data_IF_719468078978
#
_entry.id   IF_719468078978
#
_cell.length_a   1.000
_cell.length_b   1.000
_cell.length_c   1.000
_cell.angle_alpha   90.00
_cell.angle_beta   90.00
_cell.angle_gamma   90.00
#
_symmetry.space_group_name_H-M   'P 1'
#
loop_
_entity.id
_entity.type
_entity.pdbx_description
1 polymer ?
#
# COMPACT_ATOMS: atom_id res chain seq x y z
N UNK A 1 4.36 9.40 31.99
CA UNK A 1 3.37 8.61 31.67
C UNK A 1 2.71 9.77 30.24
N UNK A 2 3.66 10.48 30.42
CA UNK A 2 3.14 11.38 28.94
C UNK A 2 3.85 11.15 27.60
N UNK A 3 5.18 10.50 27.46
CA UNK A 3 5.70 10.43 26.09
C UNK A 3 5.47 9.71 25.47
N UNK A 4 4.38 8.91 25.67
CA UNK A 4 4.00 7.82 24.62
C UNK A 4 3.54 8.13 23.74
N UNK A 5 4.13 9.70 23.29
CA UNK A 5 4.07 10.42 21.68
C UNK A 5 3.49 9.59 20.32
N UNK A 6 2.30 10.64 20.00
CA UNK A 6 1.24 9.79 18.80
C UNK A 6 1.88 9.43 17.72
N UNK A 7 2.96 8.43 17.42
CA UNK A 7 3.63 8.35 16.37
C UNK A 7 3.38 8.70 14.90
N UNK A 8 1.85 8.61 15.20
CA UNK A 8 1.30 9.33 13.27
C UNK A 8 1.64 10.60 13.45
N UNK A 9 1.77 11.57 14.61
CA UNK A 9 2.07 13.09 14.46
C UNK A 9 3.83 12.91 14.26
N UNK A 10 4.03 12.46 15.29
CA UNK A 10 5.53 12.68 15.54
C UNK A 10 6.27 11.86 14.24
N UNK A 11 5.96 11.14 14.16
CA UNK A 11 6.85 9.89 13.55
C UNK A 11 8.65 9.60 14.24
N UNK A 12 8.61 9.21 15.70
CA UNK A 12 9.61 9.46 16.38
C UNK A 12 9.92 8.12 16.75
N UNK A 13 10.94 7.93 15.90
CA UNK A 13 11.65 6.55 15.88
C UNK A 13 11.90 6.35 17.50
N UNK A 14 12.64 6.79 18.26
CA UNK A 14 13.10 6.52 19.08
C UNK A 14 12.74 6.16 20.27
N UNK A 15 11.27 5.97 20.20
CA UNK A 15 10.90 4.76 21.03
C UNK A 15 10.40 3.41 21.08
N UNK A 16 11.17 3.09 19.85
CA UNK A 16 11.16 2.00 19.15
C UNK A 16 11.85 1.29 19.20
N UNK A 17 13.33 1.70 19.02
CA UNK A 17 14.84 1.17 18.81
C UNK A 17 14.86 0.59 19.82
N UNK A 18 14.71 0.71 21.26
CA UNK A 18 15.36 -0.42 21.83
C UNK A 18 14.68 -1.85 21.62
N UNK A 19 13.35 -1.58 21.41
CA UNK A 19 12.76 -2.80 21.09
C UNK A 19 13.03 -3.47 19.75
N UNK A 20 13.14 -2.67 18.73
CA UNK A 20 13.57 -3.26 17.57
C UNK A 20 15.44 -4.07 17.43
N UNK A 21 16.08 -3.53 18.55
CA UNK A 21 17.15 -3.97 18.63
C UNK A 21 17.33 -5.25 19.19
N UNK A 22 16.45 -5.59 20.21
CA UNK A 22 16.38 -6.63 20.76
C UNK A 22 15.31 -7.67 20.03
N UNK A 23 14.74 -7.48 18.72
CA UNK A 23 14.02 -8.50 17.85
C UNK A 23 14.99 -8.71 16.77
N UNK A 24 16.25 -7.75 16.16
CA UNK A 24 16.80 -7.75 15.53
C UNK A 24 17.91 -9.12 16.27
N UNK A 25 18.58 -8.43 17.04
CA UNK A 25 19.46 -9.93 18.05
C UNK A 25 18.97 -10.90 17.98
N UNK A 26 17.68 -11.39 17.97
CA UNK A 26 17.18 -12.84 18.09
C UNK A 26 16.53 -13.31 16.83
N UNK A 27 17.33 -12.72 15.71
CA UNK A 27 16.51 -12.52 14.10
C UNK A 27 15.01 -12.75 13.78
N UNK A 28 14.09 -12.03 14.45
CA UNK A 28 13.11 -12.02 14.41
C UNK A 28 13.06 -10.85 12.90
N UNK A 29 11.73 -12.12 11.97
CA UNK A 29 11.64 -10.41 10.46
C UNK A 29 9.87 -10.13 11.40
N UNK A 30 9.84 -8.40 10.29
CA UNK A 30 9.03 -8.01 11.23
C UNK A 30 7.94 -7.89 9.86
N UNK A 31 6.71 -8.40 9.75
CA UNK A 31 5.65 -8.52 9.09
C UNK A 31 5.36 -6.72 8.94
N UNK A 32 5.46 -6.17 7.50
CA UNK A 32 5.28 -4.93 7.21
C UNK A 32 3.51 -5.15 6.46
N UNK A 33 2.14 -5.43 6.98
CA UNK A 33 1.05 -5.36 6.61
C UNK A 33 0.59 -4.11 5.79
N UNK A 34 1.37 -2.87 6.05
CA UNK A 34 1.02 -1.80 5.29
C UNK A 34 2.41 -0.93 5.23
N UNK A 35 2.77 -1.39 3.53
CA UNK A 35 4.21 -0.38 3.46
C UNK A 35 4.01 0.92 3.44
N UNK A 36 2.55 1.48 3.02
CA UNK A 36 2.92 2.76 3.19
C UNK A 36 3.74 3.78 3.88
N UNK A 37 4.40 4.71 3.96
CA UNK A 37 4.80 5.36 5.11
C UNK A 37 4.55 6.34 5.74
N UNK A 38 3.01 7.24 4.86
CA UNK A 38 2.76 8.27 5.17
C UNK A 38 1.45 8.14 4.48
N UNK A 39 0.31 9.16 5.07
CA UNK A 39 -1.12 9.40 4.33
C UNK A 39 -1.40 10.89 4.68
N UNK A 40 -2.38 11.48 4.14
CA UNK A 40 -3.21 12.67 4.35
C UNK A 40 -4.20 12.45 5.36
N UNK A 41 -4.51 13.00 6.30
CA UNK A 41 -5.63 12.87 7.23
C UNK A 41 -6.40 13.96 6.92
N UNK A 42 -8.21 14.03 7.12
CA UNK A 42 -8.56 15.11 7.16
C UNK A 42 -8.39 16.21 8.23
N UNK A 43 -8.43 17.53 7.24
CA UNK A 43 -7.64 18.71 7.99
C UNK A 43 -6.27 18.78 7.53
N UNK A 44 -5.62 18.11 6.29
CA UNK A 44 -4.45 18.15 5.37
C UNK A 44 -3.35 18.21 6.11
N UNK A 45 -2.98 17.18 7.87
CA UNK A 45 -1.83 17.13 8.25
C UNK A 45 -1.60 15.34 7.33
N UNK A 46 -0.04 15.74 7.81
CA UNK A 46 0.57 14.38 7.15
C UNK A 46 0.78 13.26 8.63
N UNK A 47 0.17 12.17 8.42
CA UNK A 47 0.59 10.84 9.26
C UNK A 47 1.35 10.22 9.03
N UNK A 48 2.28 9.47 9.70
CA UNK A 48 3.41 8.66 9.51
C UNK A 48 2.69 7.73 10.02
N UNK A 49 2.92 6.15 9.05
CA UNK A 49 1.91 5.23 9.44
C UNK A 49 3.10 3.86 9.60
N UNK A 50 2.33 2.59 9.65
CA UNK A 50 3.72 1.32 9.70
C UNK A 50 4.72 1.36 8.75
N UNK A 51 4.53 1.35 7.74
CA UNK A 51 5.65 1.47 6.34
C UNK A 51 7.04 2.36 6.77
N UNK A 52 6.93 3.31 7.63
CA UNK A 52 7.54 4.09 8.49
C UNK A 52 8.53 3.74 9.36
N UNK A 53 7.89 2.79 10.14
CA UNK A 53 8.60 1.98 11.62
C UNK A 53 9.11 0.77 10.65
N UNK A 54 8.69 -0.02 9.68
CA UNK A 54 9.08 -0.89 9.10
C UNK A 54 10.67 -0.92 8.29
N UNK A 55 10.28 0.25 7.54
CA UNK A 55 11.45 0.75 6.80
C UNK A 55 12.77 1.62 7.96
N UNK A 56 12.42 1.81 9.15
CA UNK A 56 13.04 1.54 10.22
C UNK A 56 13.87 0.48 10.95
N UNK A 57 13.33 -0.35 10.95
CA UNK A 57 13.48 -1.93 11.28
C UNK A 57 14.55 -2.69 10.36
N UNK A 58 14.68 -2.03 8.95
CA UNK A 58 15.57 -2.61 7.85
C UNK A 58 16.83 -1.71 8.11
N UNK A 59 16.42 -0.46 7.96
CA UNK A 59 17.78 0.68 8.82
C UNK A 59 18.56 -0.13 9.65
N UNK A 60 17.97 -0.43 10.66
CA UNK A 60 18.78 -0.93 11.80
C UNK A 60 19.49 -2.37 11.26
N UNK A 61 19.11 -3.07 10.24
CA UNK A 61 19.56 -4.26 10.22
C UNK A 61 18.49 -5.64 10.21
N UNK A 62 17.11 -5.51 10.35
CA UNK A 62 16.49 -6.53 10.19
C UNK A 62 15.77 -6.89 9.16
N UNK A 63 15.30 -7.69 9.12
CA UNK A 63 14.54 -8.49 8.01
C UNK A 63 13.26 -7.77 7.98
N UNK A 64 12.29 -7.69 6.66
CA UNK A 64 11.28 -7.10 6.73
C UNK A 64 10.15 -7.81 5.24
N UNK A 65 9.60 -8.34 5.66
CA UNK A 65 9.02 -9.20 4.83
C UNK A 65 7.11 -8.22 4.54
N UNK A 66 6.81 -7.76 3.62
CA UNK A 66 6.25 -6.80 3.37
C UNK A 66 4.96 -7.00 2.52
N UNK A 67 4.06 -6.61 3.05
CA UNK A 67 2.39 -6.98 2.08
C UNK A 67 1.96 -5.54 2.21
N UNK A 68 0.49 -5.76 0.73
CA UNK A 68 -0.20 -4.32 0.64
C UNK A 68 1.08 -3.64 -0.95
N UNK A 69 -0.02 -2.92 -1.48
CA UNK A 69 0.92 -2.45 -2.39
C UNK A 69 1.74 -1.92 -2.60
N UNK A 70 2.80 -2.01 -3.34
CA UNK A 70 2.69 -2.37 -4.70
C UNK A 70 3.20 -4.04 -4.71
N UNK A 71 3.54 -4.78 -3.75
CA UNK A 71 3.23 -6.02 -3.35
C UNK A 71 2.50 -6.88 -4.41
N UNK A 72 2.42 -8.02 -4.90
CA UNK A 72 1.91 -8.66 -5.83
C UNK A 72 0.84 -9.48 -4.68
N UNK A 73 0.89 -9.87 -3.99
CA UNK A 73 -0.12 -10.45 -2.48
C UNK A 73 -1.14 -9.67 -2.60
N UNK A 74 -1.69 -8.47 -2.20
CA UNK A 74 -2.92 -7.96 -2.08
C UNK A 74 -3.42 -7.99 -3.57
N UNK A 75 -2.68 -7.84 -4.89
CA UNK A 75 -3.70 -7.65 -6.15
C UNK A 75 -3.66 -9.57 -6.86
N UNK A 76 -2.74 -10.45 -6.20
CA UNK A 76 -3.69 -11.77 -6.71
C UNK A 76 -4.71 -12.61 -5.65
N UNK A 77 -4.86 -11.97 -4.32
CA UNK A 77 -6.29 -12.25 -3.32
C UNK A 77 -7.30 -11.13 -3.81
N UNK A 78 -7.00 -10.15 -4.39
CA UNK A 78 -7.97 -9.30 -5.15
C UNK A 78 -8.53 -9.81 -6.30
N UNK A 79 -7.60 -10.81 -7.06
CA UNK A 79 -7.85 -11.94 -8.38
C UNK A 79 -9.08 -12.65 -7.51
N UNK A 80 -8.48 -13.20 -6.54
CA UNK A 80 -8.67 -14.58 -6.32
C UNK A 80 -10.51 -14.28 -6.02
N UNK A 81 -10.66 -13.32 -5.07
CA UNK A 81 -11.82 -13.00 -4.64
C UNK A 81 -12.68 -12.63 -5.67
N UNK A 82 -12.60 -11.75 -6.91
CA UNK A 82 -13.28 -11.43 -7.72
C UNK A 82 -13.86 -13.02 -8.87
N UNK A 83 -12.72 -13.27 -8.91
CA UNK A 83 -12.68 -14.79 -9.87
C UNK A 83 -13.84 -15.42 -8.99
N UNK A 84 -13.94 -15.53 -7.39
CA UNK A 84 -14.82 -16.36 -6.80
C UNK A 84 -16.25 -15.92 -6.80
N UNK A 85 -16.32 -14.63 -6.78
CA UNK A 85 -17.88 -13.52 -7.18
C UNK A 85 -18.28 -13.73 -8.36
N UNK A 86 -17.85 -13.77 -9.39
CA UNK A 86 -18.03 -13.77 -10.88
C UNK A 86 -18.18 -15.84 -11.00
N UNK A 87 -17.52 -16.32 -10.95
CA UNK A 87 -17.99 -17.73 -10.54
C UNK A 87 -19.44 -18.06 -10.15
N UNK A 88 -19.98 -17.38 -8.99
CA UNK A 88 -20.73 -17.54 -8.03
C UNK A 88 -20.61 -18.26 -6.73
N UNK A 89 -19.30 -18.47 -6.38
CA UNK A 89 -19.04 -18.90 -5.11
C UNK A 89 -18.27 -20.41 -5.39
N UNK A 90 -18.40 -20.97 -6.90
CA UNK A 90 -17.91 -21.80 -7.16
C UNK A 90 -16.30 -22.22 -7.23
N UNK A 91 -15.42 -22.80 -6.86
CA UNK A 91 -14.02 -22.75 -6.64
C UNK A 91 -13.67 -23.00 -7.94
N UNK A 92 -14.55 -24.54 -8.81
CA UNK A 92 -13.79 -24.83 -9.01
C UNK A 92 -13.61 -24.22 -10.78
N UNK A 93 -14.74 -22.98 -10.93
CA UNK A 93 -15.03 -22.44 -12.06
C UNK A 93 -13.98 -21.29 -11.97
N UNK A 94 -13.84 -20.77 -10.53
CA UNK A 94 -12.75 -19.59 -10.12
C UNK A 94 -11.40 -19.46 -10.94
N UNK A 95 -11.22 -20.97 -10.82
CA UNK A 95 -10.04 -21.59 -11.34
C UNK A 95 -9.68 -21.60 -12.60
N UNK A 96 -10.90 -21.91 -13.26
CA UNK A 96 -10.72 -21.98 -15.23
C UNK A 96 -10.43 -20.44 -15.27
N UNK A 97 -10.95 -19.46 -14.20
CA UNK A 97 -11.40 -17.91 -15.02
C UNK A 97 -9.40 -17.06 -14.87
N UNK A 98 -9.32 -17.14 -16.66
CA UNK A 98 -8.28 -16.81 -16.78
C UNK A 98 -8.22 -15.11 -17.22
N UNK A 99 -7.43 -14.40 -17.30
CA UNK A 99 -7.28 -12.89 -17.74
C UNK A 99 -7.31 -12.78 -18.98
N UNK A 100 -8.35 -12.31 -20.06
CA UNK A 100 -7.95 -12.52 -21.48
C UNK A 100 -8.87 -11.42 -21.94
N UNK A 101 -9.53 -11.08 -22.64
CA UNK A 101 -10.11 -10.08 -23.53
C UNK A 101 -11.62 -10.42 -23.28
N UNK A 102 -12.36 -10.91 -22.78
CA UNK A 102 -13.37 -11.38 -21.95
C UNK A 102 -13.82 -11.15 -20.38
N UNK A 103 -12.50 -11.01 -19.68
CA UNK A 103 -12.06 -11.47 -18.66
C UNK A 103 -11.28 -10.09 -17.99
N UNK A 104 -11.30 -9.04 -17.75
CA UNK A 104 -10.45 -8.43 -17.54
C UNK A 104 -10.14 -7.26 -16.53
N UNK A 105 -9.07 -6.79 -15.43
CA UNK A 105 -9.33 -6.57 -14.07
C UNK A 105 -9.31 -5.46 -14.15
N UNK A 106 -9.31 -4.19 -13.74
CA UNK A 106 -8.66 -2.77 -13.65
C UNK A 106 -9.22 -2.30 -12.63
N UNK A 107 -7.62 -2.13 -12.10
CA UNK A 107 -7.33 -1.44 -11.23
C UNK A 107 -7.22 0.09 -10.69
N UNK A 108 -8.31 0.43 -10.02
CA UNK A 108 -8.64 2.41 -9.10
C UNK A 108 -7.49 2.57 -8.58
N UNK A 109 -6.33 4.12 -8.26
CA UNK A 109 -5.92 4.49 -7.62
C UNK A 109 -5.09 5.80 -7.60
N UNK A 110 -4.75 6.32 -6.85
CA UNK A 110 -4.16 7.57 -6.87
C UNK A 110 -2.61 7.45 -6.87
N UNK A 111 -2.04 6.24 -6.09
CA UNK A 111 -0.45 6.66 -6.05
C UNK A 111 -0.12 5.76 -7.50
N UNK A 112 1.18 6.69 -8.30
CA UNK A 112 1.66 5.39 -9.58
C UNK A 112 2.29 4.62 -8.86
N UNK A 113 3.11 4.68 -7.95
CA UNK A 113 4.04 3.52 -7.13
C UNK A 113 3.59 2.70 -6.40
N UNK A 114 2.27 2.63 -6.11
CA UNK A 114 1.59 1.53 -5.11
C UNK A 114 0.61 1.19 -6.02
N UNK A 115 -0.45 1.88 -6.86
CA UNK A 115 -1.43 1.67 -7.17
C UNK A 115 -0.98 0.63 -8.65
N UNK A 116 -0.50 1.79 -9.61
CA UNK A 116 -0.14 1.47 -10.88
C UNK A 116 0.59 0.66 -11.39
N UNK A 117 2.04 0.92 -10.47
CA UNK A 117 3.04 -0.17 -10.63
C UNK A 117 2.83 -1.99 -10.10
N UNK A 118 1.70 -1.84 -8.80
CA UNK A 118 1.67 -3.03 -8.75
C UNK A 118 0.37 -3.36 -9.62
N UNK A 119 -0.14 -2.55 -10.11
CA UNK A 119 -1.45 -3.57 -10.86
C UNK A 119 -1.16 -3.91 -12.47
N UNK A 120 -0.32 -3.32 -12.69
CA UNK A 120 0.87 -3.39 -13.51
C UNK A 120 1.53 -4.80 -13.45
N UNK A 121 2.10 -5.18 -12.70
CA UNK A 121 3.22 -6.06 -11.97
C UNK A 121 2.37 -8.06 -11.70
N UNK A 122 1.31 -7.53 -11.82
CA UNK A 122 0.05 -8.62 -11.80
C UNK A 122 -0.59 -8.95 -13.34
N UNK A 123 -0.64 -7.48 -14.15
CA UNK A 123 -0.79 -7.96 -15.74
C UNK A 123 -2.34 -7.43 -15.49
N UNK A 124 -2.92 -6.51 -14.80
CA UNK A 124 -4.08 -6.35 -14.14
C UNK A 124 -3.74 -4.43 -15.42
N UNK A 125 -5.15 -3.91 -16.05
CA UNK A 125 -5.13 -2.46 -16.35
C UNK A 125 -5.08 -1.60 -14.99
N UNK A 126 -4.49 -0.60 -15.17
CA UNK A 126 -5.05 0.46 -14.21
C UNK A 126 -5.53 2.07 -14.42
N UNK A 127 -6.40 2.29 -13.85
CA UNK A 127 -6.78 3.70 -14.07
C UNK A 127 -6.26 4.77 -12.77
N UNK A 128 -5.65 5.96 -13.35
CA UNK A 128 -4.78 6.27 -12.28
C UNK A 128 -5.92 7.95 -12.23
N UNK A 129 -5.91 8.23 -10.70
CA UNK A 129 -7.04 8.93 -10.13
C UNK A 129 -5.57 10.23 -9.80
N UNK A 130 -6.27 10.86 -10.95
CA UNK A 130 -5.12 12.49 -11.48
C UNK A 130 -5.00 13.56 -10.75
N UNK A 131 -6.64 13.88 -10.74
CA UNK A 131 -6.95 15.70 -10.06
C UNK A 131 -7.23 15.57 -8.51
N UNK A 132 -7.23 14.17 -8.01
CA UNK A 132 -7.32 14.20 -6.51
C UNK A 132 -6.46 13.33 -5.19
N UNK A 133 -5.90 12.93 -4.47
CA UNK A 133 -5.07 12.15 -3.94
C UNK A 133 -3.74 12.05 -4.07
N UNK A 134 -2.85 11.50 -3.77
CA UNK A 134 -1.28 11.72 -3.14
C UNK A 134 -0.76 12.60 -4.22
N UNK A 135 -0.83 12.40 -5.37
CA UNK A 135 -0.34 12.99 -6.37
C UNK A 135 -0.87 14.82 -6.89
N UNK A 136 -2.07 14.62 -6.41
CA UNK A 136 -2.56 15.68 -6.85
C UNK A 136 -1.99 17.02 -7.26
N UNK A 137 -1.15 17.57 -6.40
CA UNK A 137 0.01 18.65 -6.57
C UNK A 137 0.95 18.25 -7.03
N UNK A 138 1.40 16.94 -7.38
CA UNK A 138 2.02 17.22 -8.52
C UNK A 138 2.06 16.91 -9.99
N UNK A 139 0.69 16.73 -9.88
CA UNK A 139 -0.47 17.62 -11.53
C UNK A 139 -0.71 18.49 -11.87
N UNK A 140 -1.09 19.44 -10.86
CA UNK A 140 -1.44 20.80 -10.88
C UNK A 140 -2.50 20.69 -10.49
N UNK A 141 -2.64 20.18 -9.49
CA UNK A 141 -4.00 20.42 -8.73
C UNK A 141 -3.87 21.73 -7.01
N UNK A 142 -4.52 22.76 -8.29
CA UNK A 142 -5.71 23.59 -7.34
C UNK A 142 -6.05 23.98 -8.37
N UNK A 143 -7.25 24.14 -8.87
CA UNK A 143 -7.87 25.07 -9.90
C UNK A 143 -7.71 25.37 -10.76
N UNK A 144 -6.36 24.31 -11.48
CA UNK A 144 -6.36 24.47 -13.26
C UNK A 144 -7.31 24.52 -13.47
N UNK A 145 -8.62 25.32 -13.94
CA UNK A 145 -9.84 25.17 -15.29
C UNK A 145 -8.64 25.02 -16.86
N UNK A 146 -9.08 23.80 -16.80
CA UNK A 146 -9.30 23.40 -18.59
C UNK A 146 -9.52 24.70 -19.09
N UNK A 147 -9.47 25.57 -19.52
CA UNK A 147 -9.92 26.10 -20.77
C UNK A 147 -9.46 25.54 -22.04
N UNK A 148 -10.84 25.18 -22.64
CA UNK A 148 -11.00 25.30 -23.72
C UNK A 148 -10.82 26.11 -25.38
#
# INVERSE_FOLDING_TARGET
VEDACDYEETGNHRLYRPMFRAAIQRNLPMICANPDLRVMRPGGWKAYLGGSLAAYYERLGGQVIYFGKPYTSAFEEARRQLCHAVAGGDEAKALELELDEEFRICHVGDSLHHDVKGAISVGFDAAFVALTGIHAEDMGGDGAELSQ
#
